data_IF_163313897396
#
_entry.id   IF_163313897396
#
_cell.length_a   1.000
_cell.length_b   1.000
_cell.length_c   1.000
_cell.angle_alpha   90.00
_cell.angle_beta   90.00
_cell.angle_gamma   90.00
#
_symmetry.space_group_name_H-M   'P 1'
#
loop_
_entity.id
_entity.type
_entity.pdbx_description
1 polymer ?
#
# COMPACT_ATOMS: atom_id res chain seq x y z
N UNK A 1 -3.39 -11.51 -3.29
CA UNK A 1 -5.39 -11.89 -3.69
C UNK A 1 -5.77 -11.18 -5.02
N UNK A 2 -5.17 -9.69 -5.13
CA UNK A 2 -5.93 -9.31 -6.36
C UNK A 2 -5.62 -9.33 -7.50
N UNK A 3 -4.41 -9.60 -7.36
CA UNK A 3 -3.58 -10.62 -8.67
C UNK A 3 -4.29 -11.75 -9.30
N UNK A 4 -4.42 -12.31 -8.20
CA UNK A 4 -4.85 -13.55 -8.66
C UNK A 4 -6.36 -13.58 -9.41
N UNK A 5 -7.35 -12.69 -8.60
CA UNK A 5 -8.95 -12.66 -8.89
C UNK A 5 -8.73 -11.93 -10.20
N UNK A 6 -7.57 -10.66 -10.46
CA UNK A 6 -7.71 -10.62 -12.01
C UNK A 6 -7.30 -11.37 -13.09
N UNK A 7 -6.12 -11.92 -12.84
CA UNK A 7 -5.94 -13.13 -13.89
C UNK A 7 -6.91 -14.00 -13.68
N UNK A 8 -7.27 -14.68 -13.08
CA UNK A 8 -8.69 -15.39 -13.96
C UNK A 8 -9.96 -15.12 -14.08
N UNK A 9 -10.21 -13.64 -13.93
CA UNK A 9 -11.21 -13.04 -14.83
C UNK A 9 -10.86 -12.45 -16.16
N UNK A 10 -9.29 -12.09 -16.07
CA UNK A 10 -9.24 -11.96 -17.86
C UNK A 10 -8.41 -12.52 -18.59
N UNK A 11 -8.66 -14.43 -17.82
CA UNK A 11 -7.87 -15.73 -18.51
C UNK A 11 -6.45 -15.37 -18.53
N UNK A 12 -5.76 -14.37 -17.44
CA UNK A 12 -4.45 -14.56 -17.95
C UNK A 12 -3.39 -15.30 -17.52
N UNK A 13 -2.29 -15.74 -17.89
CA UNK A 13 -1.37 -16.81 -17.05
C UNK A 13 -1.39 -16.51 -15.92
N UNK A 14 -1.80 -16.92 -14.97
CA UNK A 14 -1.15 -16.78 -13.60
C UNK A 14 0.18 -17.70 -12.72
N UNK A 15 1.18 -17.70 -13.00
CA UNK A 15 2.21 -18.58 -12.42
C UNK A 15 2.63 -18.04 -10.85
N UNK A 16 3.59 -19.05 -10.09
CA UNK A 16 4.10 -18.89 -8.98
C UNK A 16 5.18 -17.92 -8.85
N UNK A 17 5.90 -17.70 -10.24
CA UNK A 17 6.83 -16.31 -10.74
C UNK A 17 6.44 -14.65 -10.07
N UNK A 18 5.16 -14.70 -11.44
CA UNK A 18 4.19 -13.36 -11.19
C UNK A 18 3.54 -13.64 -9.86
N UNK A 19 2.90 -14.30 -9.17
CA UNK A 19 2.28 -14.00 -7.60
C UNK A 19 3.66 -13.39 -6.74
N UNK A 20 4.98 -14.12 -6.49
CA UNK A 20 5.81 -13.69 -5.70
C UNK A 20 6.43 -12.26 -6.47
N UNK A 21 6.92 -11.89 -7.54
CA UNK A 21 6.90 -11.09 -7.93
C UNK A 21 6.25 -9.54 -7.53
N UNK A 22 4.74 -10.01 -8.02
CA UNK A 22 3.76 -9.04 -7.44
C UNK A 22 3.55 -8.65 -5.57
N UNK A 23 3.93 -9.81 -4.65
CA UNK A 23 4.40 -9.24 -3.49
C UNK A 23 5.62 -8.67 -3.17
N UNK A 24 6.52 -9.16 -4.08
CA UNK A 24 8.06 -8.40 -3.89
C UNK A 24 7.57 -7.02 -4.29
N UNK A 25 7.07 -7.00 -5.55
CA UNK A 25 6.74 -5.56 -5.99
C UNK A 25 5.51 -4.39 -5.33
N UNK A 26 4.62 -5.15 -4.88
CA UNK A 26 3.56 -4.59 -4.18
C UNK A 26 4.39 -4.33 -2.53
N UNK A 27 5.35 -5.01 -2.11
CA UNK A 27 6.17 -3.97 -0.70
C UNK A 27 6.91 -3.31 -1.09
N UNK A 28 7.22 -2.64 -2.07
CA UNK A 28 8.42 -1.54 -2.29
C UNK A 28 7.94 -0.22 -1.95
N UNK A 29 6.96 0.53 -2.45
CA UNK A 29 6.57 1.64 -1.55
C UNK A 29 6.72 1.65 0.23
N UNK A 30 6.51 0.71 1.07
CA UNK A 30 6.69 0.80 2.31
C UNK A 30 8.15 0.69 2.44
N UNK A 31 8.47 0.05 1.72
CA UNK A 31 10.37 -0.72 2.09
C UNK A 31 11.22 0.61 1.33
N UNK A 32 10.53 1.44 0.97
CA UNK A 32 11.47 2.83 0.11
C UNK A 32 11.13 3.51 1.25
N UNK A 33 9.85 3.98 1.63
CA UNK A 33 9.71 4.41 2.72
C UNK A 33 10.30 4.30 4.53
N UNK A 34 10.55 2.73 4.70
CA UNK A 34 11.65 3.27 5.47
C UNK A 34 12.81 3.54 5.65
N UNK A 35 13.28 3.33 4.35
CA UNK A 35 14.83 4.19 3.41
C UNK A 35 14.56 5.80 3.95
N UNK A 36 13.42 6.22 3.97
CA UNK A 36 13.37 7.59 3.72
C UNK A 36 12.98 7.65 5.71
N UNK A 37 12.27 7.77 6.32
CA UNK A 37 12.25 7.40 7.68
C UNK A 37 13.53 7.15 8.41
N UNK A 38 14.69 6.34 8.45
CA UNK A 38 15.72 5.89 8.66
C UNK A 38 17.02 7.46 8.47
N UNK A 39 16.58 8.26 7.49
CA UNK A 39 17.12 9.38 6.74
C UNK A 39 16.67 10.44 7.60
N UNK A 40 14.94 10.98 8.31
CA UNK A 40 14.64 11.79 9.29
C UNK A 40 14.62 11.76 10.39
N UNK A 41 15.41 11.15 10.93
CA UNK A 41 15.48 11.29 12.20
C UNK A 41 14.68 10.22 12.89
N UNK A 42 13.76 8.87 12.09
CA UNK A 42 13.53 7.98 13.08
C UNK A 42 11.79 8.71 13.84
N UNK A 43 11.10 9.75 12.98
CA UNK A 43 9.88 9.82 13.43
C UNK A 43 8.98 8.74 13.68
N UNK A 44 9.12 8.19 14.76
CA UNK A 44 8.06 7.10 14.70
C UNK A 44 6.98 7.24 16.07
N UNK A 45 6.76 6.05 16.29
CA UNK A 45 5.10 5.85 17.01
C UNK A 45 4.09 6.68 16.51
N UNK A 46 3.47 7.80 17.19
CA UNK A 46 2.58 8.56 16.60
C UNK A 46 2.49 9.47 15.21
N UNK A 47 4.17 9.54 14.80
CA UNK A 47 4.67 10.10 13.32
C UNK A 47 4.61 9.23 12.24
N UNK A 48 4.45 7.74 12.72
CA UNK A 48 4.60 7.01 11.74
C UNK A 48 4.15 7.22 10.22
N UNK A 49 2.93 7.76 10.49
CA UNK A 49 2.57 8.15 9.63
C UNK A 49 3.18 9.04 8.06
N UNK A 50 4.22 9.76 8.52
CA UNK A 50 5.35 10.36 7.73
C UNK A 50 5.62 9.48 6.53
N UNK A 51 6.23 8.56 6.86
CA UNK A 51 6.84 7.31 5.60
C UNK A 51 5.88 7.24 4.85
N UNK A 52 4.37 7.46 4.56
CA UNK A 52 3.96 7.38 3.28
C UNK A 52 3.78 8.73 2.53
N UNK A 53 4.38 10.05 3.15
CA UNK A 53 4.68 11.36 2.98
C UNK A 53 5.30 11.16 1.86
N UNK A 54 5.86 10.65 0.81
CA UNK A 54 6.45 10.93 -0.39
C UNK A 54 6.01 10.18 -2.06
N UNK A 55 6.71 9.98 -2.79
CA UNK A 55 6.26 9.71 -4.42
C UNK A 55 5.95 8.25 -4.52
N UNK A 56 6.42 7.42 -3.21
CA UNK A 56 5.67 5.71 -3.68
C UNK A 56 4.79 5.59 -3.09
N UNK A 57 4.13 6.47 -2.71
CA UNK A 57 2.46 6.25 -2.36
C UNK A 57 1.33 7.77 -2.75
N UNK A 58 1.77 7.67 -4.24
CA UNK A 58 1.19 8.47 -4.94
C UNK A 58 0.94 7.35 -6.45
N UNK A 59 -0.36 8.20 -6.80
CA UNK A 59 -0.80 7.65 -8.28
C UNK A 59 0.15 7.71 -9.53
N UNK A 60 1.21 8.49 -9.26
CA UNK A 60 2.18 8.87 -10.27
C UNK A 60 2.95 7.34 -9.99
N UNK A 61 3.79 6.74 -8.87
CA UNK A 61 4.24 5.80 -8.26
C UNK A 61 4.05 4.78 -9.72
N UNK A 62 2.42 3.84 -9.67
CA UNK A 62 2.55 2.63 -10.28
C UNK A 62 2.19 2.77 -11.46
N UNK A 63 1.82 4.04 -12.14
CA UNK A 63 1.73 4.39 -13.76
C UNK A 63 3.44 4.53 -14.12
N UNK A 64 4.41 5.11 -13.71
CA UNK A 64 5.53 5.04 -14.13
C UNK A 64 6.24 4.18 -14.28
N UNK A 65 6.32 3.65 -13.02
CA UNK A 65 7.04 2.11 -12.95
C UNK A 65 6.49 1.28 -13.43
N UNK A 66 5.12 0.67 -13.97
CA UNK A 66 4.72 -0.04 -14.65
C UNK A 66 5.38 -0.17 -16.53
N UNK A 67 4.82 1.71 -16.57
CA UNK A 67 5.59 2.17 -17.83
C UNK A 67 6.93 1.67 -18.11
N UNK A 68 8.16 2.05 -17.35
CA UNK A 68 9.20 1.76 -17.00
C UNK A 68 9.76 -0.17 -17.19
N UNK A 69 8.94 -0.75 -16.59
CA UNK A 69 8.87 -2.18 -16.72
C UNK A 69 8.09 -3.08 -17.92
N UNK A 70 7.37 -1.95 -18.70
CA UNK A 70 6.57 -2.19 -20.32
C UNK A 70 7.94 -2.00 -21.02
N UNK A 71 8.92 -0.94 -21.16
CA UNK A 71 9.78 -1.16 -21.94
C UNK A 71 10.94 -2.13 -22.15
N UNK A 72 11.07 -2.65 -20.54
CA UNK A 72 12.37 -3.15 -19.89
C UNK A 72 12.25 -4.74 -20.37
N UNK A 73 10.85 -5.07 -19.59
CA UNK A 73 10.80 -7.01 -19.16
C UNK A 73 9.27 -7.06 -19.90
N UNK A 74 8.61 -6.27 -20.71
CA UNK A 74 7.48 -6.47 -21.43
C UNK A 74 6.05 -6.14 -20.89
N UNK A 75 4.91 -6.46 -21.47
CA UNK A 75 3.61 -5.96 -20.84
C UNK A 75 3.22 -6.38 -19.78
N UNK A 76 3.22 -8.17 -19.90
CA UNK A 76 3.12 -8.99 -18.92
C UNK A 76 3.68 -8.83 -17.49
N UNK A 77 4.97 -8.11 -17.31
CA UNK A 77 5.48 -7.89 -16.37
C UNK A 77 4.51 -6.10 -15.93
N UNK A 78 4.78 -5.76 -16.80
CA UNK A 78 4.01 -4.10 -16.54
C UNK A 78 3.01 -4.46 -15.55
N UNK A 79 2.29 -5.20 -15.87
CA UNK A 79 0.52 -5.73 -15.45
C UNK A 79 0.81 -5.87 -14.29
N UNK A 80 1.89 -6.79 -14.35
CA UNK A 80 1.53 -7.42 -12.78
C UNK A 80 2.23 -6.24 -11.75
N UNK A 81 3.04 -5.39 -12.16
CA UNK A 81 3.66 -3.80 -11.30
C UNK A 81 2.80 -3.25 -10.63
N UNK A 82 1.31 -2.76 -12.29
CA UNK A 82 0.82 -2.27 -11.98
C UNK A 82 -0.47 -2.63 -10.98
N UNK A 83 -0.95 -3.86 -10.89
CA UNK A 83 -1.91 -4.31 -10.23
C UNK A 83 -1.27 -4.19 -8.69
N UNK A 84 -0.23 -4.51 -8.75
CA UNK A 84 0.96 -4.72 -7.46
C UNK A 84 0.62 -3.24 -6.51
N UNK A 85 1.28 -2.07 -7.24
CA UNK A 85 1.20 -0.54 -6.76
C UNK A 85 0.00 -0.43 -6.52
N UNK A 86 -0.87 -0.87 -7.17
CA UNK A 86 -2.24 0.37 -7.29
C UNK A 86 -3.56 -0.85 -6.07
N UNK A 87 -2.97 -1.68 -5.84
CA UNK A 87 -3.75 -2.62 -4.58
C UNK A 87 -2.70 -2.39 -3.10
N UNK A 88 -1.51 -2.35 -3.38
CA UNK A 88 -1.05 -1.50 -1.96
C UNK A 88 -1.62 0.40 -2.16
N UNK A 89 -1.84 1.16 -3.13
CA UNK A 89 -2.04 1.88 -2.85
C UNK A 89 -3.63 2.48 -2.99
N UNK A 90 -4.32 1.30 -2.76
CA UNK A 90 -5.60 1.65 -2.21
C UNK A 90 -5.55 0.54 -0.70
N UNK A 91 -5.39 -0.33 -0.17
CA UNK A 91 -4.81 -0.29 0.75
C UNK A 91 -4.54 0.70 1.55
N UNK A 92 -3.67 1.20 1.37
CA UNK A 92 -3.09 2.53 2.26
C UNK A 92 -4.20 3.57 1.99
N UNK A 93 -4.94 3.82 1.25
CA UNK A 93 -5.98 4.90 1.11
C UNK A 93 -7.67 3.99 2.14
N UNK A 94 -7.55 2.63 2.26
CA UNK A 94 -8.56 2.07 3.28
C UNK A 94 -7.85 1.42 4.63
N UNK A 95 -6.61 1.69 4.86
CA UNK A 95 -5.96 1.49 5.79
C UNK A 95 -6.33 1.60 7.42
N UNK A 96 -5.66 1.79 8.10
CA UNK A 96 -5.06 2.21 9.50
C UNK A 96 -5.69 3.94 9.51
N UNK A 97 -5.89 4.29 8.99
CA UNK A 97 -6.76 5.69 8.68
C UNK A 97 -5.95 6.89 8.42
N UNK A 98 -4.56 6.63 8.37
CA UNK A 98 -3.32 7.46 7.89
C UNK A 98 -3.83 8.51 6.74
N UNK A 99 -4.25 7.44 5.82
CA UNK A 99 -3.90 8.00 4.18
C UNK A 99 -2.70 8.49 3.72
N UNK A 100 -3.27 8.73 2.29
CA UNK A 100 -1.98 8.67 1.40
C UNK A 100 -1.95 9.99 0.73
N UNK A 101 -0.77 11.09 0.40
CA UNK A 101 -0.72 12.09 -0.76
C UNK A 101 -1.30 11.68 -2.25
N UNK A 102 -2.42 11.38 -2.75
CA UNK A 102 -2.23 10.90 -3.53
C UNK A 102 -1.99 11.77 -4.80
N UNK A 103 -1.93 12.70 -4.83
CA UNK A 103 -1.58 13.30 -5.93
C UNK A 103 -0.17 14.29 -6.33
N UNK A 104 0.64 14.20 -4.64
CA UNK A 104 1.67 14.27 -4.80
C UNK A 104 2.93 14.45 -5.84
N UNK A 105 3.67 14.97 -6.54
CA UNK A 105 3.96 16.35 -5.98
C UNK A 105 3.24 17.89 -6.34
N UNK A 106 1.81 17.21 -7.11
CA UNK A 106 0.92 18.16 -7.57
C UNK A 106 0.46 18.65 -6.41
N UNK A 107 0.22 18.00 -5.02
CA UNK A 107 -0.70 18.31 -4.64
C UNK A 107 -0.25 17.90 -3.00
N UNK A 108 -0.30 17.91 -1.94
CA UNK A 108 -0.17 18.23 -0.93
C UNK A 108 -1.01 17.81 0.26
N UNK A 109 -1.98 17.83 -0.45
CA UNK A 109 -3.76 17.47 0.53
C UNK A 109 -3.51 15.57 0.59
N UNK A 110 -3.92 15.48 1.64
CA UNK A 110 -3.91 13.64 2.05
C UNK A 110 -5.37 13.20 1.93
N UNK A 111 -5.78 11.91 1.20
CA UNK A 111 -6.70 11.51 1.01
C UNK A 111 -6.95 10.36 1.62
N UNK A 112 -7.70 10.19 2.70
CA UNK A 112 -8.36 8.92 3.47
C UNK A 112 -9.63 8.46 3.47
N UNK A 113 -10.00 7.08 3.04
CA UNK A 113 -11.25 6.38 2.67
C UNK A 113 -11.73 6.24 3.82
N UNK A 114 -13.04 6.39 4.38
CA UNK A 114 -13.62 5.40 5.80
C UNK A 114 -13.03 6.51 6.85
N UNK A 115 -12.95 7.67 7.01
CA UNK A 115 -12.74 8.50 8.55
C UNK A 115 -13.44 8.87 8.51
N UNK A 116 -13.72 8.77 10.30
CA UNK A 116 -15.15 9.10 11.16
C UNK A 116 -16.08 9.97 10.68
N UNK A 117 -15.72 10.60 10.07
CA UNK A 117 -16.52 12.37 9.98
C UNK A 117 -16.96 12.78 8.30
N UNK A 118 -16.62 11.98 7.35
CA UNK A 118 -16.92 11.73 6.26
C UNK A 118 -16.42 12.80 5.26
N UNK A 119 -15.30 13.52 5.84
CA UNK A 119 -14.19 14.19 5.14
C UNK A 119 -13.39 13.10 4.86
N UNK A 120 -12.85 13.29 3.51
CA UNK A 120 -11.73 12.50 3.05
C UNK A 120 -10.57 13.46 1.95
N UNK A 121 -10.65 14.15 2.36
CA UNK A 121 -9.38 15.41 1.66
C UNK A 121 -8.88 16.34 2.94
N UNK A 122 -7.77 16.05 3.38
CA UNK A 122 -7.23 16.99 4.62
C UNK A 122 -5.83 17.31 4.30
N UNK A 123 -5.75 19.17 4.72
CA UNK A 123 -4.74 19.44 4.53
C UNK A 123 -3.52 18.91 5.81
N UNK A 124 -2.47 19.37 5.63
CA UNK A 124 -1.18 18.67 6.36
C UNK A 124 -1.05 19.38 7.82
N UNK A 125 -1.95 20.56 8.03
CA UNK A 125 -1.94 21.07 9.29
C UNK A 125 -2.95 20.28 10.10
N UNK A 126 -3.86 19.76 9.23
CA UNK A 126 -5.33 18.78 10.03
C UNK A 126 -4.96 17.87 10.25
N UNK A 127 -3.93 16.91 9.84
CA UNK A 127 -3.15 15.88 9.99
C UNK A 127 -2.83 15.76 10.94
N UNK A 128 -1.33 16.43 11.13
CA UNK A 128 -0.65 17.03 12.34
C UNK A 128 -1.41 17.18 13.44
N UNK A 129 -2.53 18.22 13.53
CA UNK A 129 -3.61 18.73 15.11
C UNK A 129 -3.74 17.11 14.80
N UNK A 130 -4.76 16.40 14.36
CA UNK A 130 -5.28 14.97 14.42
C UNK A 130 -4.51 14.31 15.20
N UNK A 131 -2.99 14.15 14.98
CA UNK A 131 -2.10 12.82 15.09
C UNK A 131 -1.51 13.75 16.17
N UNK A 132 -1.89 14.69 16.51
CA UNK A 132 -0.89 15.37 17.78
C UNK A 132 -2.27 15.12 18.92
N UNK A 133 -3.58 15.40 18.51
CA UNK A 133 -4.70 14.95 19.02
C UNK A 133 -5.14 13.84 19.78
N UNK A 134 -5.05 12.98 19.14
CA UNK A 134 -5.25 10.91 18.68
C UNK A 134 -3.94 10.38 18.39
N UNK A 135 -3.30 10.46 18.10
CA UNK A 135 -2.12 9.83 17.60
C UNK A 135 -1.55 8.76 18.68
N UNK A 136 -1.48 7.72 18.43
CA UNK A 136 -1.06 6.64 19.49
C UNK A 136 0.74 6.36 19.48
N UNK A 137 1.20 7.06 20.37
CA UNK A 137 2.92 6.24 20.02
C UNK A 137 3.21 4.62 20.27
N UNK A 138 1.64 4.09 20.53
CA UNK A 138 2.04 2.05 20.90
C UNK A 138 0.60 2.01 19.44
N UNK A 139 0.70 2.75 18.63
CA UNK A 139 0.16 2.32 17.52
C UNK A 139 -0.14 0.90 16.92
N UNK A 140 1.16 0.19 17.26
CA UNK A 140 1.01 -1.12 16.31
C UNK A 140 0.37 -1.89 17.14
N UNK A 141 0.49 -1.74 18.69
CA UNK A 141 0.01 -2.81 19.28
C UNK A 141 -1.45 -2.93 19.70
N UNK A 142 -1.92 -1.61 19.66
CA UNK A 142 -3.11 -0.72 20.19
C UNK A 142 -4.05 -0.65 19.06
N UNK A 143 -3.71 -0.85 17.84
CA UNK A 143 -4.80 -0.63 16.42
C UNK A 143 -4.41 -1.83 15.37
N UNK A 144 -2.86 -1.44 14.98
CA UNK A 144 -2.66 -3.15 14.00
C UNK A 144 -2.95 -4.00 14.37
N UNK A 145 -2.00 -4.53 15.78
CA UNK A 145 -2.67 -5.98 16.45
C UNK A 145 -3.64 -6.40 16.77
N UNK A 146 -4.64 -5.28 17.00
CA UNK A 146 -6.48 -5.42 17.45
C UNK A 146 -6.95 -5.76 16.10
N UNK A 147 -7.91 -6.86 16.47
CA UNK A 147 -8.82 -7.27 15.65
C UNK A 147 -10.56 -6.10 15.47
N UNK A 148 -9.63 -5.39 14.82
CA UNK A 148 -10.68 -4.41 13.85
C UNK A 148 -10.78 -4.65 12.62
N UNK A 149 -11.80 -3.97 11.48
CA UNK A 149 -12.26 -4.35 10.41
C UNK A 149 -11.06 -4.19 9.27
N UNK A 150 -10.38 -2.53 10.11
CA UNK A 150 -9.54 -2.95 8.92
C UNK A 150 -7.99 -3.72 9.16
N UNK A 151 -7.76 -4.18 10.07
CA UNK A 151 -6.89 -5.11 10.55
C UNK A 151 -7.18 -6.55 9.99
N UNK A 152 -8.37 -7.06 9.88
CA UNK A 152 -9.02 -8.09 9.16
C UNK A 152 -8.94 -7.89 7.69
N UNK A 153 -8.88 -6.61 7.38
CA UNK A 153 -8.82 -6.92 5.40
C UNK A 153 -7.44 -6.89 5.33
N UNK A 154 -6.27 -6.40 6.06
CA UNK A 154 -5.32 -5.97 6.02
C UNK A 154 -4.10 -7.51 6.25
N UNK A 155 -4.66 -8.29 7.47
CA UNK A 155 -4.19 -9.52 7.72
C UNK A 155 -4.82 -10.50 6.15
N UNK A 156 -6.81 -10.15 6.23
CA UNK A 156 -6.83 -11.56 5.27
C UNK A 156 -6.02 -11.57 3.77
N UNK A 157 -5.61 -9.82 3.67
CA UNK A 157 -4.81 -9.99 2.20
C UNK A 157 -3.64 -10.57 1.92
N UNK A 158 -2.82 -11.06 3.23
CA UNK A 158 -1.52 -11.09 3.58
C UNK A 158 -2.02 -12.91 3.46
N UNK A 159 -3.06 -13.04 4.10
CA UNK A 159 -3.06 -14.51 4.28
C UNK A 159 -3.42 -15.41 2.99
N UNK A 160 -4.15 -14.62 2.36
CA UNK A 160 -4.72 -15.08 1.27
C UNK A 160 -3.91 -15.70 0.56
N UNK A 161 -3.24 -14.04 0.38
CA UNK A 161 -1.84 -13.89 -0.85
C UNK A 161 -0.72 -15.28 -0.34
N UNK A 162 -0.64 -15.84 0.65
CA UNK A 162 0.58 -16.60 1.33
C UNK A 162 -0.01 -17.80 0.56
N UNK A 163 -1.54 -18.18 1.07
CA UNK A 163 -2.54 -19.03 0.84
C UNK A 163 -2.29 -19.59 -0.54
N UNK A 164 -2.65 -18.49 -1.31
CA UNK A 164 -2.40 -18.57 -3.08
C UNK A 164 -1.10 -19.17 -3.39
N UNK A 165 0.05 -18.91 -2.86
CA UNK A 165 1.65 -18.77 -3.40
C UNK A 165 1.42 -20.37 -3.37
N UNK A 166 1.78 -20.56 -1.75
CA UNK A 166 1.43 -22.21 -1.50
C UNK A 166 0.74 -23.02 -2.30
N UNK A 167 -0.43 -22.59 -3.19
CA UNK A 167 -1.37 -23.74 -3.70
C UNK A 167 -0.55 -23.86 -4.88
N UNK A 168 -0.35 -22.89 -5.21
CA UNK A 168 0.00 -22.78 -6.83
C UNK A 168 1.90 -23.53 -6.98
N UNK A 169 2.66 -23.48 -5.84
CA UNK A 169 3.28 -24.26 -5.65
C UNK A 169 3.43 -26.00 -5.34
N UNK A 170 2.60 -26.14 -4.64
CA UNK A 170 2.07 -27.23 -4.66
C UNK A 170 1.28 -28.08 -5.48
N UNK A 171 0.59 -27.63 -6.67
CA UNK A 171 -0.58 -27.76 -7.35
C UNK A 171 0.44 -27.96 -8.63
N UNK A 172 1.39 -27.67 -9.17
CA UNK A 172 2.33 -27.31 -10.05
C UNK A 172 3.26 -28.69 -10.08
#
# INVERSE_FOLDING_TARGET
MIFWLFGKVLNYPISASYLILGVIVGATPDITSLVFLFREHHKSGKWAHLHRDNITHTIFYPVITSLCMAGLSGINIAFIVFVALVSHLFLDLFGIGWGIKLFYPVSDKQFKLFHQKGKWIYTQEEIDAEVEKYGDPNWFRNLFLKPTVTAFIEWSSLFLTAGIIIWYFFKG
#
